data_IF_002260375612
#
_entry.id   IF_002260375612
#
_cell.length_a   1.000
_cell.length_b   1.000
_cell.length_c   1.000
_cell.angle_alpha   90.00
_cell.angle_beta   90.00
_cell.angle_gamma   90.00
#
_symmetry.space_group_name_H-M   'P 1'
#
loop_
_entity.id
_entity.type
_entity.pdbx_description
1 polymer ?
#
# COMPACT_ATOMS: atom_id res chain seq x y z
N UNK A 1 -10.40 -10.92 -6.07
CA UNK A 1 -10.71 -10.00 -6.31
C UNK A 1 -9.50 -9.03 -5.68
N UNK A 2 -9.12 -9.04 -4.68
CA UNK A 2 -8.31 -8.62 -3.97
C UNK A 2 -6.83 -8.54 -4.84
N UNK A 3 -5.99 -9.90 -4.94
CA UNK A 3 -4.60 -10.10 -6.09
C UNK A 3 -4.82 -9.58 -7.13
N UNK A 4 -6.32 -9.85 -8.27
CA UNK A 4 -6.37 -9.04 -9.34
C UNK A 4 -6.30 -7.08 -9.21
N UNK A 5 -6.44 -6.56 -8.29
CA UNK A 5 -7.06 -5.25 -8.12
C UNK A 5 -5.16 -4.62 -8.11
N UNK A 6 -4.35 -5.39 -7.33
CA UNK A 6 -3.17 -5.42 -6.61
C UNK A 6 -2.10 -5.20 -7.78
N UNK A 7 -2.65 -6.68 -8.72
CA UNK A 7 -1.72 -6.80 -10.03
C UNK A 7 -2.04 -5.69 -11.05
N UNK A 8 -3.28 -4.91 -11.45
CA UNK A 8 -3.25 -3.48 -12.16
C UNK A 8 -2.42 -2.14 -11.71
N UNK A 9 -1.88 -2.44 -10.68
CA UNK A 9 -0.62 -1.15 -9.97
C UNK A 9 0.70 -1.68 -10.25
N UNK A 10 0.82 -0.61 -11.41
CA UNK A 10 2.37 -0.55 -11.27
C UNK A 10 3.27 -0.22 -10.62
N UNK A 11 4.31 -0.50 -10.05
CA UNK A 11 5.20 -0.11 -9.09
C UNK A 11 5.31 1.73 -8.91
N UNK A 12 5.43 2.33 -10.34
CA UNK A 12 5.19 3.98 -10.68
C UNK A 12 3.66 4.46 -9.76
N UNK A 13 2.93 3.87 -10.26
CA UNK A 13 1.48 4.06 -9.86
C UNK A 13 1.31 4.13 -8.42
N UNK A 14 1.92 3.41 -8.16
CA UNK A 14 2.00 2.89 -6.44
C UNK A 14 2.81 3.90 -5.48
N UNK A 15 4.01 4.17 -6.46
CA UNK A 15 4.95 5.31 -5.72
C UNK A 15 4.02 6.79 -5.99
N UNK A 16 3.50 7.01 -6.80
CA UNK A 16 2.55 8.03 -7.19
C UNK A 16 1.67 8.18 -6.37
N UNK A 17 0.56 7.17 -6.11
CA UNK A 17 0.10 7.45 -5.15
C UNK A 17 0.17 7.00 -3.38
N UNK A 18 1.07 6.91 -3.09
CA UNK A 18 1.70 6.86 -1.81
C UNK A 18 1.99 8.38 -1.48
N UNK A 19 2.62 8.88 -2.76
CA UNK A 19 3.20 10.32 -2.42
C UNK A 19 1.42 11.13 -2.74
N UNK A 20 0.69 11.03 -3.41
CA UNK A 20 -0.77 11.97 -3.21
C UNK A 20 -1.23 11.75 -2.01
N UNK A 21 -1.10 10.54 -1.33
CA UNK A 21 -1.96 10.27 0.29
C UNK A 21 -1.37 11.12 1.44
N UNK A 22 0.16 11.31 0.67
CA UNK A 22 0.90 12.67 1.68
C UNK A 22 0.78 13.84 1.39
N UNK A 23 -0.23 14.40 0.22
CA UNK A 23 -0.27 15.60 0.15
C UNK A 23 -1.84 16.08 -0.02
N UNK A 24 -2.66 14.74 0.10
CA UNK A 24 -4.12 14.73 0.29
C UNK A 24 -4.71 14.28 1.36
N UNK A 25 -4.54 14.78 2.38
CA UNK A 25 -5.41 13.61 3.72
C UNK A 25 -6.58 13.70 3.55
N UNK A 26 -7.16 13.38 4.79
CA UNK A 26 -8.50 13.12 5.05
C UNK A 26 -9.21 13.90 5.00
N UNK A 27 -9.21 14.80 5.06
CA UNK A 27 -10.13 16.22 5.63
C UNK A 27 -9.85 16.90 3.85
N UNK A 28 -9.21 16.36 2.96
CA UNK A 28 -9.69 17.28 1.93
C UNK A 28 -10.44 17.05 0.88
N UNK A 29 -11.13 17.87 0.23
CA UNK A 29 -12.39 17.75 -0.43
C UNK A 29 -12.17 17.23 -1.74
N UNK A 30 -12.48 16.32 -2.41
CA UNK A 30 -12.79 15.56 -3.70
C UNK A 30 -11.55 14.30 -3.21
N UNK A 31 -10.91 14.09 -2.28
CA UNK A 31 -9.81 13.50 -2.12
C UNK A 31 -9.01 12.57 -3.29
N UNK A 32 -9.89 11.70 -3.68
CA UNK A 32 -9.86 10.41 -4.58
C UNK A 32 -10.01 11.07 -5.83
N UNK A 33 -10.15 11.65 -6.32
CA UNK A 33 -10.23 12.77 -7.33
C UNK A 33 -9.00 13.14 -7.81
N UNK A 34 -8.57 13.90 -6.59
CA UNK A 34 -7.44 14.65 -6.61
C UNK A 34 -5.69 13.46 -6.46
N UNK A 35 -6.18 12.55 -5.72
CA UNK A 35 -5.23 11.69 -5.71
C UNK A 35 -5.23 10.66 -7.14
N UNK A 36 -6.32 10.46 -7.98
CA UNK A 36 -6.34 9.91 -9.26
C UNK A 36 -5.44 10.97 -10.38
N UNK A 37 -5.77 11.92 -10.29
CA UNK A 37 -5.41 12.86 -11.08
C UNK A 37 -3.76 12.69 -11.08
N UNK A 38 -3.29 12.90 -9.95
CA UNK A 38 -1.96 13.20 -9.54
C UNK A 38 -0.67 11.60 -9.83
N UNK A 39 -2.19 10.59 -10.03
CA UNK A 39 -1.45 9.15 -10.02
C UNK A 39 -1.62 9.07 -11.94
N UNK A 40 -2.54 9.60 -12.13
CA UNK A 40 -2.55 9.68 -13.96
C UNK A 40 -2.66 8.40 -14.45
N UNK A 41 -2.64 8.05 -15.53
CA UNK A 41 -2.32 7.01 -16.13
C UNK A 41 -4.45 6.27 -15.97
N UNK A 42 -4.94 7.27 -16.39
CA UNK A 42 -6.29 6.72 -16.40
C UNK A 42 -7.14 6.03 -15.38
N UNK A 43 -6.12 6.02 -14.06
CA UNK A 43 -7.49 5.61 -12.74
C UNK A 43 -8.19 6.22 -12.33
N UNK A 44 -9.53 5.94 -11.82
CA UNK A 44 -10.40 6.28 -11.84
C UNK A 44 -10.65 6.56 -9.89
N UNK A 45 -11.41 7.64 -9.57
CA UNK A 45 -11.40 7.99 -8.20
C UNK A 45 -12.03 6.60 -7.17
N UNK A 46 -12.90 5.68 -7.90
CA UNK A 46 -13.21 4.68 -7.99
C UNK A 46 -12.44 3.32 -7.12
N UNK A 47 -11.43 3.24 -8.43
CA UNK A 47 -9.93 2.08 -8.42
C UNK A 47 -9.27 2.49 -7.58
N UNK A 48 -9.00 3.91 -7.04
CA UNK A 48 -7.95 4.52 -6.27
C UNK A 48 -8.63 4.24 -4.90
N UNK A 49 -9.69 4.48 -4.18
CA UNK A 49 -10.13 4.17 -3.23
C UNK A 49 -10.64 2.36 -3.14
N UNK A 50 -11.12 1.74 -4.16
CA UNK A 50 -10.70 0.51 -3.28
C UNK A 50 -9.47 -0.28 -3.55
N UNK A 51 -8.44 1.08 -4.08
CA UNK A 51 -6.84 0.23 -3.33
C UNK A 51 -6.35 0.88 -2.81
N UNK A 52 -6.78 1.95 -1.89
CA UNK A 52 -6.80 2.37 -0.58
C UNK A 52 -7.40 1.44 0.34
N UNK A 53 -8.62 0.94 0.13
CA UNK A 53 -9.32 -0.02 1.24
C UNK A 53 -8.17 -1.38 1.44
N UNK A 54 -7.60 -1.68 0.22
CA UNK A 54 -7.00 -2.81 0.55
C UNK A 54 -5.56 -2.86 0.84
N UNK A 55 -5.28 -1.35 1.07
CA UNK A 55 -3.77 -0.62 1.64
C UNK A 55 -4.40 -0.73 3.40
N UNK A 56 -5.29 -0.35 3.61
CA UNK A 56 -5.71 -0.47 5.12
C UNK A 56 -6.25 -2.14 5.75
N UNK A 57 -6.94 -2.50 4.89
CA UNK A 57 -6.36 -4.25 5.22
C UNK A 57 -5.43 -4.93 5.53
N UNK A 58 -4.30 -4.59 4.37
CA UNK A 58 -3.19 -5.20 4.74
C UNK A 58 -2.14 -4.46 5.82
N UNK A 59 -2.13 -3.48 6.22
CA UNK A 59 -1.80 -2.78 7.38
C UNK A 59 -2.96 -3.84 8.75
N UNK A 60 -3.97 -4.17 8.58
CA UNK A 60 -4.69 -4.17 9.44
C UNK A 60 -4.34 -5.61 9.78
N UNK A 61 -3.65 -6.28 9.04
CA UNK A 61 -3.16 -8.04 8.69
C UNK A 61 -1.44 -7.43 9.31
N UNK A 62 -0.57 -6.65 9.72
CA UNK A 62 0.43 -6.67 9.78
C UNK A 62 0.33 -6.46 11.24
N UNK A 63 -0.52 -5.41 11.84
CA UNK A 63 -0.75 -5.09 13.03
C UNK A 63 -1.06 -6.11 13.94
N UNK A 64 -2.14 -6.76 13.23
CA UNK A 64 -2.65 -8.24 13.85
C UNK A 64 -1.87 -9.58 13.97
N UNK A 65 -0.80 -9.20 13.82
CA UNK A 65 0.60 -10.49 13.50
C UNK A 65 -0.06 -11.28 12.46
N UNK A 66 -0.72 -11.29 11.41
CA UNK A 66 -1.47 -12.21 10.84
C UNK A 66 -0.60 -12.28 9.29
N UNK A 67 0.37 -11.21 9.59
CA UNK A 67 1.87 -11.57 8.59
C UNK A 67 2.84 -12.55 9.32
N UNK A 68 3.36 -13.70 8.70
CA UNK A 68 4.67 -14.15 8.74
C UNK A 68 5.76 -13.31 9.11
N UNK A 69 6.20 -13.30 10.08
CA UNK A 69 7.82 -12.29 10.11
C UNK A 69 8.50 -13.05 9.25
N UNK A 70 9.61 -12.57 8.48
CA UNK A 70 10.53 -12.84 8.04
C UNK A 70 11.72 -14.06 9.04
N UNK A 71 12.04 -15.30 8.81
CA UNK A 71 12.99 -15.81 9.45
C UNK A 71 14.64 -14.88 9.32
N UNK A 72 14.41 -13.66 9.84
CA UNK A 72 16.04 -12.96 9.99
C UNK A 72 16.78 -14.36 10.85
N UNK A 73 17.65 -14.95 9.82
CA UNK A 73 18.75 -15.69 10.78
C UNK A 73 19.62 -14.61 11.36
N UNK A 74 19.59 -14.93 12.72
CA UNK A 74 20.50 -14.29 13.80
C UNK A 74 21.49 -15.29 13.78
N UNK A 75 22.68 -15.03 12.90
CA UNK A 75 23.94 -16.03 13.57
C UNK A 75 23.79 -15.84 14.99
N UNK A 76 22.91 -16.82 15.36
CA UNK A 76 23.52 -17.17 17.09
C UNK A 76 25.18 -17.59 17.04
N UNK A 77 25.54 -17.07 17.85
CA UNK A 77 27.28 -16.77 17.97
C UNK A 77 27.83 -18.17 17.50
N UNK A 78 29.07 -18.06 16.77
CA UNK A 78 29.48 -19.00 17.27
C UNK A 78 29.87 -19.55 18.27
N UNK A 79 29.55 -20.72 18.47
CA UNK A 79 30.14 -21.36 19.46
C UNK A 79 31.40 -21.24 19.78
N UNK A 80 31.80 -20.78 20.77
CA UNK A 80 33.21 -20.80 21.44
C UNK A 80 33.83 -22.19 22.12
N UNK A 81 34.26 -22.45 20.71
CA UNK A 81 35.07 -23.61 22.09
C UNK A 81 36.25 -23.49 22.19
#
# INVERSE_FOLDING_TARGET
MAQQARAQWTPKQNKLFEQALAVYDRETPDRWHNIARAVGGGKSAEEVKRYYDLLEEDVKHIESGKVPFPAYRCPTGAAAT
#
